data_IF_655012074329
#
_entry.id   IF_655012074329
#
_cell.length_a   1.000
_cell.length_b   1.000
_cell.length_c   1.000
_cell.angle_alpha   90.00
_cell.angle_beta   90.00
_cell.angle_gamma   90.00
#
_symmetry.space_group_name_H-M   'P 1'
#
loop_
_entity.id
_entity.type
_entity.pdbx_description
1 polymer ?
#
# COMPACT_ATOMS: atom_id res chain seq x y z
N UNK A 1 -5.04 -10.31 -0.60
CA UNK A 1 -4.66 -9.03 -0.22
C UNK A 1 -5.41 -8.51 -1.43
N UNK A 2 -6.81 -7.39 -1.45
CA UNK A 2 -6.81 -6.95 -2.47
C UNK A 2 -6.25 -5.54 -3.28
N UNK A 3 -5.01 -4.96 -2.67
CA UNK A 3 -4.38 -3.77 -3.58
C UNK A 3 -3.03 -5.12 -4.17
N UNK A 4 -2.92 -5.96 -3.81
CA UNK A 4 -1.64 -7.15 -4.48
C UNK A 4 -2.17 -7.69 -5.48
N UNK A 5 -3.55 -8.48 -5.36
CA UNK A 5 -4.13 -8.89 -6.44
C UNK A 5 -4.93 -7.90 -7.73
N UNK A 6 -5.21 -6.90 -7.14
CA UNK A 6 -5.50 -5.47 -8.22
C UNK A 6 -4.37 -5.71 -9.44
N UNK A 7 -2.82 -5.42 -8.77
CA UNK A 7 -1.72 -4.71 -8.92
C UNK A 7 -0.99 -6.23 -10.28
N UNK A 8 -0.96 -7.27 -9.57
CA UNK A 8 -0.57 -8.65 -10.13
C UNK A 8 -1.83 -8.63 -11.74
N UNK A 9 -2.95 -7.96 -11.81
CA UNK A 9 -3.77 -8.22 -12.96
C UNK A 9 -3.24 -6.61 -13.68
N UNK A 10 -2.29 -5.66 -13.85
CA UNK A 10 -2.28 -4.87 -14.38
C UNK A 10 -1.45 -5.13 -15.83
N UNK A 11 -1.73 -5.38 -16.81
CA UNK A 11 -0.75 -5.21 -18.19
C UNK A 11 -0.48 -3.74 -18.62
N UNK A 12 1.07 -3.89 -18.40
CA UNK A 12 1.46 -2.50 -19.20
C UNK A 12 2.52 -2.61 -20.03
N UNK A 13 2.80 -1.75 -21.12
CA UNK A 13 3.56 -2.04 -22.13
C UNK A 13 5.05 -2.18 -21.27
N UNK A 14 5.38 -1.09 -20.62
CA UNK A 14 6.83 -1.41 -19.98
C UNK A 14 6.28 -1.64 -18.59
N UNK A 15 6.76 -2.99 -18.40
CA UNK A 15 6.42 -3.30 -16.98
C UNK A 15 6.10 -2.83 -15.55
N UNK A 16 6.63 -1.04 -15.55
CA UNK A 16 6.77 -0.53 -14.16
C UNK A 16 7.48 -1.19 -12.91
N UNK A 17 8.27 -1.83 -13.05
CA UNK A 17 7.88 -2.65 -12.19
C UNK A 17 8.50 -2.29 -10.50
N UNK A 18 8.74 -1.27 -10.45
CA UNK A 18 9.39 0.31 -9.77
C UNK A 18 8.27 0.37 -8.92
N UNK A 19 7.02 1.06 -9.69
CA UNK A 19 5.84 1.28 -9.05
C UNK A 19 5.12 -0.03 -8.51
N UNK A 20 5.13 -1.17 -9.02
CA UNK A 20 4.19 -2.27 -8.38
C UNK A 20 4.99 -2.57 -7.21
N UNK A 21 6.79 -2.45 -6.62
CA UNK A 21 6.97 -2.88 -5.70
C UNK A 21 6.62 -2.08 -5.16
N UNK A 22 6.25 -0.72 -5.27
CA UNK A 22 6.29 0.35 -3.85
C UNK A 22 4.59 0.48 -3.92
N UNK A 23 3.79 -0.47 -4.21
CA UNK A 23 2.66 -0.15 -4.14
C UNK A 23 2.05 -1.81 -3.12
N UNK A 24 2.98 -2.93 -3.58
CA UNK A 24 3.13 -3.92 -3.09
C UNK A 24 3.77 -3.70 -1.51
N UNK A 25 4.69 -3.02 -1.63
CA UNK A 25 5.16 -2.70 -0.10
C UNK A 25 4.53 -1.79 0.68
N UNK A 26 4.42 -0.96 0.35
CA UNK A 26 3.54 0.19 1.23
C UNK A 26 2.17 -0.35 1.51
N UNK A 27 1.37 -1.06 0.42
CA UNK A 27 0.32 -1.78 1.44
C UNK A 27 0.47 -2.70 2.18
N UNK A 28 1.30 -3.75 1.94
CA UNK A 28 1.64 -4.83 2.76
C UNK A 28 2.26 -3.58 4.31
N UNK A 29 3.15 -2.92 4.11
CA UNK A 29 3.81 -2.09 5.58
C UNK A 29 2.42 -1.33 6.08
N UNK A 30 1.60 -1.24 5.63
CA UNK A 30 0.40 -0.86 7.14
C UNK A 30 0.29 -2.48 8.07
N UNK A 31 0.15 -3.47 7.50
CA UNK A 31 -0.08 -4.34 8.37
C UNK A 31 0.40 -4.90 9.10
N UNK A 32 1.97 -4.47 8.62
CA UNK A 32 3.03 -5.22 9.22
C UNK A 32 3.15 -3.96 10.64
N UNK A 33 3.37 -2.80 10.30
CA UNK A 33 3.63 -1.54 11.17
C UNK A 33 2.22 -1.93 12.65
N UNK A 34 1.41 -1.97 12.31
CA UNK A 34 0.02 -2.44 13.34
C UNK A 34 0.16 -3.35 13.66
N UNK A 35 0.42 -4.38 13.11
CA UNK A 35 0.93 -6.12 13.73
C UNK A 35 2.29 -5.59 15.10
N UNK A 36 3.05 -5.05 14.41
CA UNK A 36 4.85 -4.99 15.59
C UNK A 36 4.42 -3.63 16.52
N UNK A 37 3.55 -3.08 16.10
CA UNK A 37 3.14 -1.86 16.88
C UNK A 37 2.49 -2.22 18.18
N UNK A 38 1.44 -3.40 17.97
CA UNK A 38 0.72 -4.11 19.00
C UNK A 38 1.30 -5.10 19.69
N UNK A 39 2.79 -5.34 19.46
CA UNK A 39 3.58 -6.27 20.23
C UNK A 39 4.72 -5.19 20.85
N UNK A 40 4.66 -3.87 20.67
CA UNK A 40 5.21 -3.46 21.92
C UNK A 40 4.76 -3.11 23.50
N UNK A 41 5.76 -2.60 24.44
CA UNK A 41 5.40 -2.58 25.48
C UNK A 41 4.81 -1.45 26.32
N UNK A 42 4.49 -0.48 25.33
CA UNK A 42 3.78 0.96 25.79
C UNK A 42 2.80 1.28 24.39
N UNK A 43 1.63 2.02 25.04
CA UNK A 43 0.56 2.52 24.15
C UNK A 43 1.57 4.18 23.42
N UNK A 44 2.31 4.49 23.94
CA UNK A 44 3.28 5.41 23.10
C UNK A 44 3.79 5.00 21.84
N UNK A 45 4.63 4.05 22.03
CA UNK A 45 5.35 3.31 20.88
C UNK A 45 3.82 2.80 20.11
N UNK A 46 3.03 2.04 20.27
CA UNK A 46 1.78 1.92 19.64
C UNK A 46 1.54 2.64 18.90
N UNK A 47 1.32 4.08 19.62
CA UNK A 47 0.86 5.39 18.57
C UNK A 47 1.80 5.48 17.79
N UNK A 48 3.07 5.57 17.73
CA UNK A 48 4.00 5.55 16.53
C UNK A 48 4.05 4.64 15.63
N UNK A 49 3.62 3.35 15.67
CA UNK A 49 3.65 2.62 14.66
C UNK A 49 2.37 3.32 13.83
N UNK A 50 1.14 3.14 14.41
CA UNK A 50 0.03 3.83 13.79
C UNK A 50 0.27 4.96 13.30
N UNK A 51 1.21 5.73 13.19
CA UNK A 51 1.57 6.89 12.55
C UNK A 51 2.53 6.34 11.11
N UNK A 52 3.56 5.67 11.62
CA UNK A 52 3.79 4.58 10.47
C UNK A 52 3.16 3.97 9.61
N UNK A 53 1.63 3.32 9.74
CA UNK A 53 1.24 2.48 9.15
C UNK A 53 0.09 3.67 8.23
N UNK A 54 -0.29 5.08 8.81
CA UNK A 54 -0.98 5.45 8.50
C UNK A 54 -0.12 6.32 7.17
N UNK A 55 1.08 6.43 7.44
CA UNK A 55 2.16 7.07 6.37
C UNK A 55 2.34 6.05 4.86
N UNK A 56 2.44 4.46 5.78
CA UNK A 56 1.95 3.53 4.65
C UNK A 56 0.84 3.66 3.53
N UNK A 57 -0.44 3.68 4.43
CA UNK A 57 -1.35 3.99 3.70
C UNK A 57 -1.69 5.28 2.36
N UNK A 58 -1.38 6.20 3.50
CA UNK A 58 -1.62 7.27 2.13
C UNK A 58 -0.69 7.44 0.97
N UNK A 59 0.51 6.55 1.23
CA UNK A 59 1.18 6.07 0.20
C UNK A 59 0.40 5.33 -1.08
N UNK A 60 0.69 4.13 -0.26
CA UNK A 60 -0.55 3.15 -1.47
C UNK A 60 -1.79 4.29 -1.71
N UNK A 61 -2.29 4.83 -1.14
CA UNK A 61 -3.82 5.31 -1.80
C UNK A 61 -2.75 6.30 -3.26
N UNK A 62 -2.16 7.18 -2.76
CA UNK A 62 -1.42 8.13 -3.81
C UNK A 62 -0.83 7.39 -4.63
N UNK A 63 -0.20 5.87 -4.77
CA UNK A 63 -0.18 4.95 -5.79
C UNK A 63 -0.71 4.64 -6.33
N UNK A 64 -2.49 3.64 -6.08
CA UNK A 64 -3.79 3.66 -6.74
C UNK A 64 -4.24 4.67 -7.38
N UNK A 65 -4.26 5.80 -6.79
CA UNK A 65 -3.87 7.44 -7.73
C UNK A 65 -3.83 7.66 -8.80
N UNK A 66 -2.71 7.45 -8.74
CA UNK A 66 -1.50 7.43 -10.00
C UNK A 66 -1.65 6.16 -11.26
N UNK A 67 -2.32 4.98 -10.51
CA UNK A 67 -2.65 4.06 -11.48
C UNK A 67 -3.60 3.90 -12.49
N UNK A 68 -5.27 5.06 -11.21
CA UNK A 68 -6.07 5.29 -11.92
C UNK A 68 -5.39 6.29 -13.05
N UNK A 69 -5.44 7.07 -12.93
CA UNK A 69 -4.94 8.59 -14.06
C UNK A 69 -4.21 7.38 -14.97
N UNK A 70 -3.51 6.78 -14.68
CA UNK A 70 -2.72 5.80 -15.54
C UNK A 70 -3.91 4.61 -16.47
N UNK A 71 -5.16 4.58 -16.11
CA UNK A 71 -5.68 3.73 -16.72
C UNK A 71 -5.37 2.45 -16.74
N UNK A 72 -4.81 2.55 -15.91
CA UNK A 72 -4.00 0.76 -15.52
C UNK A 72 -4.98 0.11 -14.76
N UNK A 73 -5.69 0.84 -14.14
CA UNK A 73 -7.20 -0.14 -13.14
C UNK A 73 -7.98 1.12 -13.28
N UNK A 74 -9.42 0.03 -13.63
CA UNK A 74 -10.69 0.58 -14.16
C UNK A 74 -11.45 1.05 -12.54
N UNK A 75 -12.51 1.84 -12.55
CA UNK A 75 -13.59 2.40 -11.52
C UNK A 75 -13.96 1.56 -11.20
N UNK A 76 -14.29 0.30 -11.36
CA UNK A 76 -14.99 -1.09 -11.30
C UNK A 76 -14.17 -1.53 -10.07
N UNK A 77 -13.05 -1.57 -10.42
CA UNK A 77 -11.66 -2.43 -9.46
C UNK A 77 -10.65 -1.83 -8.53
N UNK A 78 -11.09 -0.20 -8.39
CA UNK A 78 -10.84 0.97 -7.45
C UNK A 78 -12.02 0.32 -6.13
#
# INVERSE_FOLDING_TARGET
MKVIELVETVDTGRKHYRLFEQIEASSTSVSMNLAEGKGRNSKKEFVQFCYIARGSLYETMTLLEIFKRKAWVSEANF
#
